data_IF_880798676781
#
_entry.id   IF_880798676781
#
_cell.length_a   1.000
_cell.length_b   1.000
_cell.length_c   1.000
_cell.angle_alpha   90.00
_cell.angle_beta   90.00
_cell.angle_gamma   90.00
#
_symmetry.space_group_name_H-M   'P 1'
#
loop_
_entity.id
_entity.type
_entity.pdbx_description
1 polymer ?
#
# COMPACT_ATOMS: atom_id res chain seq x y z
N UNK A 1 -1.68 3.05 17.78
CA UNK A 1 -1.80 3.36 16.42
C UNK A 1 -0.83 3.07 15.28
N UNK A 2 -1.77 2.57 13.73
CA UNK A 2 -0.92 1.88 12.96
C UNK A 2 0.07 3.00 12.13
N UNK A 3 1.54 2.31 11.92
CA UNK A 3 1.92 3.78 11.75
C UNK A 3 2.83 3.00 10.30
N UNK A 4 3.48 3.85 9.60
CA UNK A 4 4.19 3.32 8.31
C UNK A 4 5.59 2.88 8.48
N UNK A 5 6.09 2.06 8.25
CA UNK A 5 7.48 2.03 8.58
C UNK A 5 8.24 2.81 7.11
N UNK A 6 7.45 2.58 6.44
CA UNK A 6 8.69 3.09 5.03
C UNK A 6 7.63 3.67 4.35
N UNK A 7 7.86 4.75 3.33
CA UNK A 7 7.59 5.40 2.34
C UNK A 7 7.78 5.72 1.09
N UNK A 8 6.95 5.81 -0.15
CA UNK A 8 7.92 6.15 -1.26
C UNK A 8 7.35 7.79 -1.41
N UNK A 9 8.74 8.45 -1.98
CA UNK A 9 8.53 9.87 -2.78
C UNK A 9 7.73 10.32 -3.66
N UNK A 10 6.64 11.04 -3.19
CA UNK A 10 5.74 11.40 -4.24
C UNK A 10 6.36 13.03 -4.71
N UNK A 11 6.98 13.51 -3.84
CA UNK A 11 7.69 15.10 -4.47
C UNK A 11 8.21 15.63 -3.23
N UNK A 12 9.25 16.31 -3.93
CA UNK A 12 10.26 16.99 -2.89
C UNK A 12 10.00 18.53 -3.45
N UNK A 13 10.19 19.04 -2.46
CA UNK A 13 10.33 20.71 -2.87
C UNK A 13 11.84 20.93 -1.62
N UNK A 14 12.58 22.09 -2.14
CA UNK A 14 13.55 22.41 -1.25
C UNK A 14 13.29 24.25 -1.69
N UNK A 15 13.58 25.06 0.02
CA UNK A 15 14.33 26.19 -0.15
C UNK A 15 15.15 26.25 1.13
N UNK A 16 15.66 27.77 0.65
CA UNK A 16 17.10 28.60 1.28
C UNK A 16 17.16 27.26 2.74
N UNK A 17 16.03 27.57 3.45
CA UNK A 17 15.97 27.02 5.16
C UNK A 17 15.36 25.71 5.43
N UNK A 18 14.67 25.18 3.97
CA UNK A 18 13.67 23.74 4.59
C UNK A 18 13.60 22.88 3.27
N UNK A 19 14.10 21.40 3.65
CA UNK A 19 13.37 20.53 2.91
C UNK A 19 12.42 19.53 3.09
N UNK A 20 11.46 19.55 2.31
CA UNK A 20 10.12 19.23 2.34
C UNK A 20 9.90 17.90 1.46
N UNK A 21 9.00 16.04 1.70
CA UNK A 21 8.65 15.77 0.73
C UNK A 21 7.26 15.13 1.20
N UNK A 22 6.56 15.02 -0.08
CA UNK A 22 5.33 14.33 -0.06
C UNK A 22 5.43 13.11 -0.25
N UNK A 23 4.66 12.11 1.01
CA UNK A 23 5.14 10.66 0.13
C UNK A 23 3.79 9.86 0.44
N UNK A 24 3.73 8.66 0.06
CA UNK A 24 2.61 7.64 0.38
C UNK A 24 3.72 6.15 1.23
N UNK A 25 2.88 5.50 2.12
CA UNK A 25 3.16 5.14 3.27
C UNK A 25 3.40 3.26 2.49
N UNK A 26 3.92 2.75 2.65
CA UNK A 26 4.12 1.02 1.68
C UNK A 26 3.17 0.30 2.46
N UNK A 27 2.66 0.58 3.57
CA UNK A 27 1.76 -0.47 4.63
C UNK A 27 0.15 -0.26 4.43
N UNK A 28 -0.57 0.73 4.59
CA UNK A 28 -1.76 0.97 4.96
C UNK A 28 -2.10 2.74 3.32
N UNK A 29 -1.24 2.93 2.87
CA UNK A 29 -0.96 4.31 1.90
C UNK A 29 -1.40 5.31 2.29
N UNK A 30 -0.91 5.38 3.33
CA UNK A 30 -1.14 6.48 3.97
C UNK A 30 -0.54 8.34 3.64
N UNK A 31 -1.09 8.77 2.84
CA UNK A 31 -0.54 10.28 2.57
C UNK A 31 -0.20 11.03 3.24
N UNK A 32 1.02 11.39 3.44
CA UNK A 32 1.74 12.23 4.39
C UNK A 32 2.54 13.35 3.67
N UNK A 33 2.52 14.60 4.63
CA UNK A 33 3.64 15.58 4.15
C UNK A 33 4.93 15.67 5.35
N UNK A 34 6.25 15.56 4.94
CA UNK A 34 7.49 15.96 5.86
C UNK A 34 8.06 16.67 5.81
N UNK A 35 8.71 16.91 6.99
CA UNK A 35 9.77 17.93 7.01
C UNK A 35 11.21 16.85 6.86
N UNK A 36 12.02 16.97 6.21
CA UNK A 36 13.25 16.24 5.65
C UNK A 36 14.52 16.80 6.55
N UNK A 37 15.44 15.95 7.32
CA UNK A 37 16.82 16.73 7.80
C UNK A 37 17.32 17.30 6.47
N UNK A 38 18.61 18.22 7.22
CA UNK A 38 18.90 19.58 5.73
C UNK A 38 19.80 18.65 4.98
N UNK A 39 20.37 17.46 5.48
CA UNK A 39 21.54 16.60 4.78
C UNK A 39 21.51 15.62 3.94
N UNK A 40 20.06 15.22 3.94
CA UNK A 40 19.58 14.52 2.67
C UNK A 40 18.90 14.47 2.10
N UNK A 41 19.54 13.43 0.76
CA UNK A 41 19.09 14.05 -0.97
C UNK A 41 18.03 12.88 -0.93
N UNK A 42 16.40 12.86 -1.33
CA UNK A 42 15.84 12.12 -1.54
C UNK A 42 15.49 12.05 -3.57
N UNK A 43 14.72 11.44 -3.76
CA UNK A 43 14.09 11.51 -5.34
C UNK A 43 12.88 10.84 -5.59
N UNK A 44 11.97 11.41 -6.38
CA UNK A 44 10.80 11.05 -6.37
C UNK A 44 10.81 9.42 -6.80
N UNK A 45 9.84 8.98 -6.18
CA UNK A 45 10.01 7.05 -5.88
C UNK A 45 10.79 6.58 -5.34
N UNK A 46 11.90 7.10 -4.27
CA UNK A 46 12.40 6.79 -3.46
C UNK A 46 12.22 6.24 -2.31
N UNK A 47 12.48 5.10 -1.94
CA UNK A 47 12.05 4.38 -0.39
C UNK A 47 13.10 4.78 0.76
N UNK A 48 11.60 5.71 1.78
CA UNK A 48 12.63 6.63 2.60
C UNK A 48 12.08 5.74 3.89
N UNK A 49 12.75 5.32 5.16
CA UNK A 49 12.08 4.98 6.59
C UNK A 49 11.62 5.87 7.35
N UNK A 50 10.17 5.53 7.84
CA UNK A 50 9.25 7.37 8.76
C UNK A 50 9.51 6.30 9.86
N UNK A 51 10.46 5.55 10.84
CA UNK A 51 10.62 5.59 12.17
C UNK A 51 11.00 6.52 13.05
N UNK A 52 11.15 6.10 14.51
CA UNK A 52 11.76 7.40 15.00
C UNK A 52 12.83 7.46 14.84
N UNK A 53 14.06 6.39 14.95
CA UNK A 53 15.02 6.50 14.33
C UNK A 53 15.59 6.69 12.85
N UNK A 54 14.92 6.97 11.80
CA UNK A 54 15.12 8.02 10.46
C UNK A 54 15.67 8.98 10.31
N UNK A 55 16.87 8.50 9.46
CA UNK A 55 18.04 9.60 9.37
C UNK A 55 17.57 10.54 8.16
N UNK A 56 16.12 10.66 7.77
CA UNK A 56 15.51 10.68 6.81
C UNK A 56 14.35 11.89 6.83
N UNK A 57 13.65 11.72 8.18
CA UNK A 57 12.95 12.63 8.27
C UNK A 57 12.91 13.61 9.96
N UNK A 58 12.74 14.42 9.89
CA UNK A 58 12.74 15.69 10.81
C UNK A 58 11.48 15.64 11.78
N UNK A 59 10.39 16.04 11.13
CA UNK A 59 9.37 15.59 11.50
C UNK A 59 8.12 15.68 10.65
N UNK A 60 6.90 14.47 10.68
CA UNK A 60 5.53 14.52 10.02
C UNK A 60 4.97 15.89 10.53
N UNK A 61 4.25 16.34 9.18
CA UNK A 61 3.75 17.63 9.33
C UNK A 61 2.39 17.68 8.77
N UNK A 62 2.10 16.43 8.24
CA UNK A 62 0.52 16.22 8.25
C UNK A 62 0.28 14.98 7.14
N UNK A 63 -0.81 14.70 7.67
CA UNK A 63 -1.12 13.23 7.04
C UNK A 63 -2.34 14.32 5.87
N UNK A 64 -2.54 13.90 4.84
CA UNK A 64 -3.06 14.48 3.53
C UNK A 64 -4.12 13.66 2.61
N UNK A 65 -5.49 14.32 2.02
CA UNK A 65 -5.97 13.29 1.30
C UNK A 65 -5.55 13.61 -0.05
N UNK A 66 -6.09 12.54 -0.89
CA UNK A 66 -5.82 12.31 -2.71
C UNK A 66 -5.96 13.94 -3.04
N UNK A 67 -7.10 14.91 -2.73
CA UNK A 67 -7.30 16.35 -3.15
C UNK A 67 -6.41 17.24 -2.91
N UNK A 68 -5.83 16.82 -1.89
CA UNK A 68 -4.43 17.68 -1.63
C UNK A 68 -3.26 17.47 -2.36
N UNK A 69 -3.45 16.76 -3.33
CA UNK A 69 -1.97 16.37 -4.21
C UNK A 69 -2.43 17.36 -5.83
N UNK A 70 -0.90 17.47 -6.46
CA UNK A 70 -1.30 18.20 -7.38
C UNK A 70 -1.24 17.13 -8.29
N UNK A 71 -1.53 17.41 -9.83
CA UNK A 71 -1.49 16.26 -11.32
C UNK A 71 -0.37 15.47 -11.06
N UNK A 72 0.79 15.85 -10.72
CA UNK A 72 1.73 15.02 -11.10
C UNK A 72 2.09 14.42 -9.77
N UNK A 73 1.57 14.68 -8.52
CA UNK A 73 1.58 13.41 -6.93
C UNK A 73 0.87 12.90 -7.45
N UNK A 74 -0.82 13.14 -7.91
CA UNK A 74 -1.32 11.65 -8.60
C UNK A 74 -0.97 11.50 -9.20
N UNK A 75 -0.23 11.67 -10.59
CA UNK A 75 0.47 10.64 -11.32
C UNK A 75 1.72 9.60 -10.22
N UNK A 76 2.36 10.06 -10.21
CA UNK A 76 3.71 9.60 -9.00
C UNK A 76 2.77 8.73 -8.04
N UNK A 77 2.17 9.10 -7.59
CA UNK A 77 1.10 8.02 -6.41
C UNK A 77 0.57 7.19 -7.11
N UNK A 78 0.24 7.13 -8.33
CA UNK A 78 -0.79 5.89 -9.38
C UNK A 78 0.89 4.75 -9.48
N UNK A 79 2.26 5.29 -9.33
CA UNK A 79 3.12 4.49 -9.92
C UNK A 79 3.66 3.80 -8.36
N UNK A 80 3.43 4.93 -7.82
CA UNK A 80 3.91 3.99 -5.99
C UNK A 80 3.02 3.10 -5.77
N UNK A 81 1.65 3.07 -5.86
CA UNK A 81 0.68 2.32 -5.59
C UNK A 81 1.16 0.89 -6.43
N UNK A 82 1.45 1.12 -7.79
CA UNK A 82 1.37 -0.12 -8.65
C UNK A 82 2.93 -0.98 -7.96
N UNK A 83 4.26 -0.10 -7.60
CA UNK A 83 5.39 -0.44 -7.08
C UNK A 83 5.33 -1.21 -5.96
N UNK A 84 4.55 -0.91 -5.22
CA UNK A 84 4.04 -0.81 -3.30
C UNK A 84 3.32 -2.83 -3.95
N UNK A 85 2.50 -2.65 -4.61
CA UNK A 85 1.34 -3.79 -4.55
C UNK A 85 2.51 -4.77 -5.70
N UNK A 86 3.31 -4.45 -6.40
CA UNK A 86 4.10 -5.51 -6.99
C UNK A 86 5.24 -5.84 -5.76
N UNK A 87 5.86 -5.09 -5.32
CA UNK A 87 6.67 -5.68 -4.47
C UNK A 87 6.33 -6.55 -3.16
N UNK A 88 4.93 -6.29 -2.84
CA UNK A 88 4.23 -6.80 -1.60
C UNK A 88 3.48 -8.04 -2.13
N UNK A 89 3.22 -8.48 -3.25
CA UNK A 89 2.55 -9.15 -3.58
C UNK A 89 2.14 -10.12 -3.21
N UNK A 90 2.57 -10.80 -2.28
CA UNK A 90 2.36 -12.08 -1.19
C UNK A 90 1.12 -11.78 -0.32
N UNK A 91 1.55 -10.55 -0.16
CA UNK A 91 0.35 -9.45 0.64
C UNK A 91 -1.06 -9.84 0.28
N UNK A 92 -1.19 -9.28 -0.47
CA UNK A 92 -2.50 -8.86 -1.83
C UNK A 92 -2.91 -10.77 -2.22
N UNK A 93 -2.09 -11.51 -2.74
CA UNK A 93 -2.79 -12.91 -3.13
C UNK A 93 -3.01 -13.16 -1.54
N UNK A 94 -2.67 -13.20 -0.45
CA UNK A 94 -3.06 -13.84 0.53
C UNK A 94 -4.61 -12.81 0.84
N UNK A 95 -4.57 -11.78 0.27
CA UNK A 95 -6.18 -11.16 0.48
C UNK A 95 -6.98 -12.58 -0.41
N UNK A 96 -6.57 -12.50 -1.58
CA UNK A 96 -7.71 -13.35 -2.30
C UNK A 96 -7.76 -14.98 -1.27
N UNK A 97 -6.48 -15.66 -0.78
CA UNK A 97 -7.06 -16.42 -0.37
C UNK A 97 -7.55 -16.66 0.90
N UNK A 98 -7.63 -15.63 2.06
CA UNK A 98 -7.86 -15.27 3.30
C UNK A 98 -9.58 -15.25 3.54
N UNK A 99 -10.26 -15.05 1.63
CA UNK A 99 -11.77 -14.85 1.40
C UNK A 99 -12.22 -15.66 2.06
N UNK A 100 -13.43 -15.74 3.01
CA UNK A 100 -14.56 -16.40 3.21
C UNK A 100 -15.71 -17.02 2.68
N UNK A 101 -16.34 -17.84 2.75
CA UNK A 101 -17.16 -18.80 2.31
C UNK A 101 -18.25 -17.79 1.01
N UNK A 102 -18.52 -16.71 1.15
CA UNK A 102 -19.20 -15.38 0.71
C UNK A 102 -18.55 -14.84 -0.38
N UNK A 103 -17.29 -14.93 -0.19
CA UNK A 103 -16.09 -14.19 -1.04
C UNK A 103 -16.48 -12.60 -1.29
N UNK A 104 -17.24 -12.20 -0.01
CA UNK A 104 -18.17 -11.02 -0.11
C UNK A 104 -16.72 -9.97 -0.23
N UNK A 105 -15.58 -9.76 0.16
CA UNK A 105 -14.70 -8.55 0.57
C UNK A 105 -14.40 -8.56 -1.11
N UNK A 106 -14.03 -9.70 -2.40
CA UNK A 106 -13.85 -9.47 -3.64
C UNK A 106 -14.26 -9.20 -4.40
N UNK A 107 -15.75 -8.47 -3.89
CA UNK A 107 -16.69 -8.33 -4.70
C UNK A 107 -16.39 -5.94 -4.93
N UNK A 108 -15.92 -6.09 -3.80
CA UNK A 108 -15.79 -4.55 -3.64
C UNK A 108 -14.43 -4.48 -4.73
N UNK A 109 -13.33 -5.45 -5.68
CA UNK A 109 -12.48 -5.08 -6.08
C UNK A 109 -13.49 -4.58 -7.79
N UNK A 110 -13.26 -3.83 -7.95
CA UNK A 110 -14.10 -3.46 -9.60
C UNK A 110 -14.01 -4.47 -10.33
N UNK A 111 -14.70 -4.71 -11.44
CA UNK A 111 -14.49 -5.82 -12.24
C UNK A 111 -14.60 -7.29 -11.85
N UNK A 112 -14.75 -7.88 -10.44
CA UNK A 112 -15.35 -8.90 -9.66
C UNK A 112 -16.85 -9.25 -9.45
N UNK A 113 -17.36 -9.74 -10.04
CA UNK A 113 -18.85 -9.97 -10.08
C UNK A 113 -18.91 -10.93 -9.11
N UNK A 114 -19.80 -11.20 -8.56
CA UNK A 114 -20.49 -12.33 -7.77
C UNK A 114 -19.78 -13.91 -8.53
N UNK A 115 -20.64 -14.32 -9.49
CA UNK A 115 -19.93 -15.39 -9.99
C UNK A 115 -18.26 -15.58 -10.60
N UNK A 116 -17.89 -14.63 -10.66
CA UNK A 116 -16.51 -14.71 -10.48
C UNK A 116 -15.45 -14.81 -9.39
N UNK A 117 -15.74 -13.86 -8.04
CA UNK A 117 -15.83 -14.41 -6.51
C UNK A 117 -15.98 -16.08 -6.24
N UNK A 118 -17.34 -16.49 -6.61
CA UNK A 118 -17.78 -17.98 -6.19
C UNK A 118 -16.58 -18.57 -7.12
N UNK A 119 -16.23 -18.38 -8.18
CA UNK A 119 -14.93 -19.01 -9.15
C UNK A 119 -13.41 -19.18 -8.28
N UNK A 120 -12.86 -17.87 -7.99
CA UNK A 120 -12.11 -17.90 -7.37
C UNK A 120 -12.10 -18.61 -5.94
N UNK A 121 -13.15 -18.71 -5.21
CA UNK A 121 -13.08 -19.45 -3.77
C UNK A 121 -13.03 -20.76 -4.12
N UNK A 122 -13.97 -21.21 -5.64
CA UNK A 122 -14.14 -22.56 -5.60
C UNK A 122 -12.52 -23.00 -5.95
N UNK A 123 -11.23 -22.43 -6.97
CA UNK A 123 -10.20 -22.92 -7.76
C UNK A 123 -9.61 -22.63 -6.15
N UNK A 124 -9.44 -22.03 -5.24
CA UNK A 124 -9.07 -22.66 -4.34
C UNK A 124 -9.13 -23.42 -3.44
N UNK A 125 -10.24 -23.34 -3.62
CA UNK A 125 -10.77 -24.77 -2.45
C UNK A 125 -10.48 -25.86 -3.50
N UNK A 126 -10.33 -26.22 -4.23
CA UNK A 126 -10.07 -27.84 -5.42
C UNK A 126 -8.71 -27.87 -5.43
N UNK A 127 -7.87 -26.34 -5.64
CA UNK A 127 -6.60 -26.50 -6.47
C UNK A 127 -5.57 -25.71 -4.97
N UNK A 128 -6.06 -25.71 -3.83
CA UNK A 128 -5.38 -25.21 -2.54
C UNK A 128 -4.87 -23.58 -3.00
N UNK A 129 -4.17 -23.34 -1.74
CA UNK A 129 -3.94 -21.59 -1.85
C UNK A 129 -3.46 -20.66 -2.55
N UNK A 130 -3.25 -19.93 -3.85
CA UNK A 130 -2.85 -18.99 -4.51
C UNK A 130 -1.77 -18.74 -4.33
N UNK A 131 -0.35 -18.72 -5.10
CA UNK A 131 1.14 -18.77 -4.90
C UNK A 131 1.58 -17.29 -5.27
N UNK A 132 0.86 -16.68 -6.00
CA UNK A 132 1.10 -15.11 -6.86
C UNK A 132 0.26 -14.77 -7.78
N UNK A 133 0.03 -13.33 -7.83
CA UNK A 133 -0.79 -12.84 -9.40
C UNK A 133 -0.75 -13.35 -10.49
N UNK A 134 0.25 -14.02 -10.57
CA UNK A 134 0.23 -14.73 -11.77
C UNK A 134 -0.27 -15.95 -12.17
N UNK A 135 0.08 -16.90 -10.90
CA UNK A 135 -1.26 -17.83 -10.74
C UNK A 135 -2.49 -18.21 -10.34
N UNK A 136 -3.12 -16.93 -9.88
CA UNK A 136 -4.18 -16.69 -9.71
C UNK A 136 -4.65 -16.14 -11.18
N UNK A 137 -4.25 -15.48 -11.91
CA UNK A 137 -4.75 -14.54 -13.39
C UNK A 137 -4.07 -16.20 -14.49
N UNK A 138 -3.62 -17.30 -14.43
CA UNK A 138 -3.58 -18.11 -15.20
C UNK A 138 -4.87 -19.47 -14.42
N UNK A 139 -5.10 -19.45 -12.71
CA UNK A 139 -6.05 -20.57 -12.62
C UNK A 139 -7.67 -19.85 -12.91
N UNK A 140 -7.79 -18.45 -12.66
CA UNK A 140 -9.46 -17.86 -13.00
C UNK A 140 -9.29 -16.98 -14.43
N UNK A 141 -10.17 -17.98 -15.32
CA UNK A 141 -10.15 -17.89 -16.85
C UNK A 141 -11.18 -16.60 -16.85
N UNK A 142 -11.06 -15.46 -17.64
CA UNK A 142 -11.91 -14.20 -17.89
C UNK A 142 -11.53 -12.80 -16.49
N UNK A 143 -10.58 -13.35 -15.45
CA UNK A 143 -10.49 -11.91 -14.25
C UNK A 143 -9.11 -11.33 -14.77
N UNK A 144 -9.54 -10.31 -14.91
CA UNK A 144 -8.58 -8.92 -15.18
C UNK A 144 -7.33 -9.07 -14.19
N UNK A 145 -6.37 -8.92 -14.91
CA UNK A 145 -5.16 -9.23 -14.00
C UNK A 145 -5.47 -8.95 -12.45
N UNK A 146 -4.79 -9.49 -11.90
CA UNK A 146 -5.47 -9.57 -10.12
C UNK A 146 -4.33 -8.66 -9.72
N UNK A 147 -2.99 -8.36 -9.83
CA UNK A 147 -2.69 -7.18 -9.58
C UNK A 147 -3.11 -5.79 -9.45
N UNK A 148 -3.90 -5.70 -11.47
CA UNK A 148 -4.26 -4.17 -11.60
C UNK A 148 -5.81 -4.00 -10.93
N UNK A 149 -6.57 -5.10 -10.75
CA UNK A 149 -8.13 -5.13 -9.82
C UNK A 149 -7.59 -4.34 -8.14
N UNK A 150 -6.08 -5.06 -7.98
CA UNK A 150 -5.56 -4.45 -6.30
C UNK A 150 -5.04 -3.04 -5.96
N UNK A 151 -4.74 -2.92 -7.58
CA UNK A 151 -3.93 -1.28 -7.49
C UNK A 151 -4.61 -0.14 -8.01
N UNK A 152 -6.60 -0.86 -8.69
CA UNK A 152 -7.68 0.59 -9.24
C UNK A 152 -8.16 0.23 -7.40
N UNK A 153 -8.05 -0.63 -7.09
CA UNK A 153 -9.04 -0.86 -5.25
C UNK A 153 -7.88 -0.04 -4.62
N UNK A 154 -7.20 -0.03 -4.67
CA UNK A 154 -6.20 1.58 -3.43
C UNK A 154 -6.32 2.36 -4.17
N UNK A 155 -6.34 3.08 -5.51
CA UNK A 155 -6.77 4.20 -6.14
C UNK A 155 -7.60 4.96 -5.47
N UNK A 156 -9.15 4.02 -5.95
CA UNK A 156 -10.16 4.15 -5.83
C UNK A 156 -10.83 4.39 -3.95
N UNK A 157 -9.98 3.64 -2.84
CA UNK A 157 -10.22 4.10 -1.64
C UNK A 157 -9.40 5.57 -1.51
N UNK A 158 -8.19 5.52 -2.26
CA UNK A 158 -7.49 7.06 -1.94
C UNK A 158 -8.53 8.03 -2.37
N UNK A 159 -9.23 7.92 -3.23
CA UNK A 159 -9.51 8.99 -4.32
C UNK A 159 -11.07 9.67 -4.32
N UNK A 160 -11.43 8.39 -4.65
CA UNK A 160 -13.45 8.63 -4.65
C UNK A 160 -13.96 7.74 -3.54
N UNK A 161 -13.63 7.07 -2.76
CA UNK A 161 -14.49 6.23 -1.43
C UNK A 161 -14.66 6.94 -0.55
N UNK A 162 -13.59 7.90 0.14
CA UNK A 162 -13.68 9.51 0.74
C UNK A 162 -15.12 9.78 0.54
N UNK A 163 -15.24 10.46 -0.55
CA UNK A 163 -15.88 11.56 -1.46
C UNK A 163 -17.59 10.56 -1.13
N UNK A 164 -18.18 9.44 -0.94
CA UNK A 164 -18.91 7.99 -1.07
C UNK A 164 -20.15 9.08 0.03
N UNK A 165 -21.66 9.74 0.04
CA UNK A 165 -22.07 10.19 0.84
C UNK A 165 -23.23 8.91 1.43
N UNK A 166 -23.46 7.67 0.25
CA UNK A 166 -24.13 6.71 0.42
C UNK A 166 -23.39 5.43 0.79
N UNK A 167 -24.35 4.81 2.16
CA UNK A 167 -23.56 3.49 2.80
C UNK A 167 -22.13 3.70 3.26
N UNK A 168 -22.14 2.82 4.30
CA UNK A 168 -20.57 2.68 5.08
C UNK A 168 -19.29 2.36 3.99
N UNK A 169 -18.85 3.39 3.87
CA UNK A 169 -17.49 3.39 3.11
C UNK A 169 -16.90 2.27 3.52
N UNK A 170 -16.05 0.84 2.60
CA UNK A 170 -15.75 -0.26 3.16
C UNK A 170 -14.05 -0.64 2.51
N UNK A 171 -13.10 0.23 3.32
CA UNK A 171 -11.71 0.31 3.00
C UNK A 171 -11.09 -1.25 3.35
N UNK A 172 -10.63 -1.93 2.12
CA UNK A 172 -9.52 -2.28 2.32
C UNK A 172 -8.18 -2.62 2.58
N UNK A 173 -7.88 -1.75 1.81
CA UNK A 173 -6.09 -1.43 1.69
C UNK A 173 -5.44 -0.87 2.70
N UNK A 174 -6.65 0.32 1.84
CA UNK A 174 -5.63 1.86 3.17
C UNK A 174 -6.62 2.31 4.28
N UNK A 175 -5.76 3.06 5.30
CA UNK A 175 -6.45 3.89 6.18
C UNK A 175 -6.54 5.35 5.90
N UNK A 176 -7.84 5.69 5.84
CA UNK A 176 -8.03 6.95 5.33
C UNK A 176 -8.39 8.04 6.49
N UNK A 177 -7.10 8.84 7.40
CA UNK A 177 -7.99 9.44 8.24
C UNK A 177 -8.22 10.70 7.69
N UNK A 178 -9.56 11.18 8.21
CA UNK A 178 -10.47 11.87 7.71
C UNK A 178 -10.20 13.20 8.74
N UNK A 179 -9.85 14.43 7.87
CA UNK A 179 -9.31 15.44 8.83
C UNK A 179 -10.32 16.13 9.81
N UNK A 180 -10.72 15.46 10.61
CA UNK A 180 -11.45 15.65 12.09
C UNK A 180 -12.58 16.13 12.08
N UNK A 181 -13.51 15.45 12.06
CA UNK A 181 -14.38 15.39 13.36
C UNK A 181 -15.84 13.65 13.06
N UNK A 182 -15.36 13.34 14.22
CA UNK A 182 -15.98 11.35 14.08
C UNK A 182 -14.67 10.56 14.39
N UNK A 183 -14.86 9.66 15.44
CA UNK A 183 -13.83 8.55 15.23
C UNK A 183 -13.56 7.82 14.18
N UNK A 184 -12.28 6.82 14.03
CA UNK A 184 -12.34 5.98 13.56
C UNK A 184 -12.65 4.82 14.41
N UNK A 185 -13.29 3.53 14.00
CA UNK A 185 -13.28 2.22 14.49
C UNK A 185 -12.51 1.52 14.34
N UNK A 186 -12.06 0.87 14.82
CA UNK A 186 -10.44 -0.48 15.23
C UNK A 186 -10.97 -1.43 14.27
N UNK A 187 -9.82 -1.42 13.38
CA UNK A 187 -10.26 -2.77 12.42
C UNK A 187 -9.33 -3.67 12.65
N UNK A 188 -9.77 -5.07 12.08
CA UNK A 188 -9.31 -6.30 12.32
C UNK A 188 -7.40 -6.61 12.34
N UNK A 189 -6.47 -6.39 13.21
CA UNK A 189 -4.99 -6.69 12.97
C UNK A 189 -4.86 -7.98 11.79
N UNK A 190 -4.19 -7.42 10.75
CA UNK A 190 -3.67 -8.01 9.46
C UNK A 190 -1.78 -8.14 10.17
N UNK A 191 -1.63 -8.91 10.44
CA UNK A 191 -0.31 -9.11 10.99
C UNK A 191 0.52 -9.06 9.96
N UNK A 192 1.86 -8.31 9.68
CA UNK A 192 2.80 -8.60 8.52
C UNK A 192 3.46 -9.23 9.04
N UNK A 193 3.74 -10.30 8.30
CA UNK A 193 5.27 -11.29 8.71
C UNK A 193 6.66 -10.96 7.63
N UNK A 194 7.12 -10.06 8.01
CA UNK A 194 7.99 -9.19 7.41
C UNK A 194 9.34 -9.86 7.22
N UNK A 195 9.69 -11.30 7.30
CA UNK A 195 10.56 -11.99 7.33
C UNK A 195 11.10 -12.77 6.05
N UNK A 196 10.05 -12.41 4.83
CA UNK A 196 10.61 -12.81 3.61
C UNK A 196 11.25 -11.60 3.03
N UNK A 197 11.16 -9.84 3.28
CA UNK A 197 11.35 -9.21 2.78
C UNK A 197 13.34 -9.24 3.43
N UNK A 198 12.89 -9.60 4.49
CA UNK A 198 14.60 -9.11 5.46
C UNK A 198 15.31 -10.35 4.83
N UNK A 199 15.08 -11.59 3.80
CA UNK A 199 15.80 -12.51 3.52
C UNK A 199 15.58 -12.42 1.87
N UNK A 200 14.50 -11.63 1.26
CA UNK A 200 15.20 -11.21 0.54
C UNK A 200 16.53 -10.28 -0.27
N UNK A 201 16.40 -9.47 1.31
CA UNK A 201 17.60 -8.12 0.79
C UNK A 201 18.74 -8.91 1.34
N UNK A 202 18.78 -9.85 2.22
CA UNK A 202 20.31 -10.76 2.56
C UNK A 202 20.68 -11.82 1.00
N UNK A 203 19.60 -12.26 0.34
CA UNK A 203 20.42 -12.76 -0.47
C UNK A 203 20.55 -11.39 -1.98
N UNK A 204 20.02 -10.96 -1.82
CA UNK A 204 20.99 -9.94 -2.78
C UNK A 204 21.90 -9.21 -2.49
N UNK A 205 22.73 -9.33 -0.86
CA UNK A 205 23.96 -9.02 -0.48
C UNK A 205 23.44 -7.82 -0.37
N UNK A 206 22.77 -7.26 0.06
CA UNK A 206 22.65 -6.17 0.49
C UNK A 206 22.39 -6.07 2.16
N UNK A 207 22.16 -6.85 2.89
CA UNK A 207 22.43 -7.04 4.35
C UNK A 207 23.21 -7.78 4.72
N UNK A 208 24.21 -8.08 5.79
CA UNK A 208 24.92 -9.63 5.96
C UNK A 208 23.83 -9.95 7.05
N UNK A 209 24.16 -11.20 7.74
CA UNK A 209 23.63 -12.28 8.62
C UNK A 209 23.59 -11.26 10.19
N UNK A 210 24.61 -10.47 10.44
CA UNK A 210 24.40 -9.70 11.95
C UNK A 210 23.98 -8.18 12.02
N UNK A 211 23.36 -7.84 10.79
CA UNK A 211 22.77 -6.40 10.85
C UNK A 211 23.55 -5.26 11.32
N UNK A 212 25.08 -5.30 10.69
CA UNK A 212 25.84 -4.09 10.90
C UNK A 212 26.06 -3.75 9.08
N UNK A 213 25.69 -2.50 8.93
CA UNK A 213 26.18 -1.70 7.43
C UNK A 213 27.53 -1.73 6.79
N UNK A 214 28.38 -2.46 6.00
CA UNK A 214 29.56 -1.82 5.32
C UNK A 214 29.63 -0.39 4.43
N UNK A 215 30.51 0.09 5.27
CA UNK A 215 31.26 1.52 5.12
C UNK A 215 31.50 1.63 3.10
#
# INVERSE_FOLDING_TARGET
MKNENFGLVLSTKESDDKKTARIIGTDFFILMDLDLNDDVDVKVQDKIPLGKDSVFVKQERAHLSYDDLSKDQEFETEKAVYSIVTANELKYVKFFNEQSKQASKLHFLDGISRKLGSKILTEKELNGDFESFEDIDNRISFIESSKELIVKRVLYELSELPKEKKGRPSYLFTIVKRSNKKEVQEYDEFVTDDSRFIEMIKEKGLLEKEGKRIR
#
